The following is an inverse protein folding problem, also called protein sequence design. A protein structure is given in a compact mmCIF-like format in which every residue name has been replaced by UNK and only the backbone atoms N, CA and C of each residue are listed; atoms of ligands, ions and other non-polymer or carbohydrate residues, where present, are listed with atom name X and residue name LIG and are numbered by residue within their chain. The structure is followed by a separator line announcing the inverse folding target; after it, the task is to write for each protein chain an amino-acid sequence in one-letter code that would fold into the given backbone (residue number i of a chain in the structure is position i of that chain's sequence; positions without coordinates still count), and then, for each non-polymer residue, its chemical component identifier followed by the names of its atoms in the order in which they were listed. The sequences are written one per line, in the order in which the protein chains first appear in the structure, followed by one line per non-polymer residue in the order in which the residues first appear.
data_IF_930039800717
#
_entry.id   IF_930039800717
#
_cell.length_a   1.000
_cell.length_b   1.000
_cell.length_c   1.000
_cell.angle_alpha   90.00
_cell.angle_beta   90.00
_cell.angle_gamma   90.00
#
_symmetry.space_group_name_H-M   'P 1'
#
loop_
_entity.id
_entity.type
_entity.pdbx_description
1 polymer ?
#
# COMPACT_ATOMS: atom_id res chain seq x y z
N UNK A 1 -8.79 -1.09 4.47
CA UNK A 1 -10.38 -0.85 3.96
C UNK A 1 -11.90 -0.48 4.44
N UNK A 2 -12.08 -1.11 5.72
CA UNK A 2 -12.95 -1.10 6.82
C UNK A 2 -12.96 0.49 7.55
N UNK A 3 -11.85 0.42 7.94
CA UNK A 3 -11.92 2.32 8.85
C UNK A 3 -12.13 3.07 7.69
N UNK A 4 -11.82 3.20 6.53
CA UNK A 4 -12.02 4.14 5.29
C UNK A 4 -13.36 4.29 5.21
N UNK A 5 -14.07 3.41 5.30
CA UNK A 5 -15.72 3.06 5.02
C UNK A 5 -16.29 3.44 6.61
N UNK A 6 -15.85 3.29 7.34
CA UNK A 6 -15.95 4.52 8.41
C UNK A 6 -16.13 5.31 8.65
N UNK A 7 -15.39 6.16 7.69
CA UNK A 7 -15.14 7.96 8.02
C UNK A 7 -13.73 7.50 8.37
N UNK A 8 -12.81 7.40 9.03
CA UNK A 8 -11.46 7.42 9.43
C UNK A 8 -10.79 7.98 8.57
N UNK A 9 -9.69 8.81 8.89
CA UNK A 9 -8.75 8.97 7.85
C UNK A 9 -7.26 8.40 8.57
N UNK A 10 -7.20 7.82 7.88
CA UNK A 10 -5.65 6.90 8.40
C UNK A 10 -4.20 8.05 7.79
N UNK A 11 -3.77 8.42 9.11
CA UNK A 11 -2.72 8.82 8.35
C UNK A 11 -1.14 8.19 8.36
N UNK A 12 -0.32 8.53 7.31
CA UNK A 12 0.96 7.97 7.49
C UNK A 12 1.61 7.94 8.05
N UNK A 13 2.75 7.07 8.51
CA UNK A 13 3.94 7.16 9.37
C UNK A 13 4.65 8.59 9.50
N UNK A 14 4.92 9.12 10.53
CA UNK A 14 5.56 10.57 10.66
C UNK A 14 7.08 10.27 11.89
N UNK A 15 7.91 10.35 11.75
CA UNK A 15 8.86 9.91 12.68
C UNK A 15 9.18 11.28 13.75
N UNK A 16 8.08 12.52 13.21
CA UNK A 16 8.13 13.32 14.42
C UNK A 16 6.74 13.20 15.40
N UNK A 17 6.16 12.00 14.84
CA UNK A 17 4.66 12.13 15.75
C UNK A 17 4.25 10.64 15.76
N UNK A 18 4.62 9.47 15.04
CA UNK A 18 3.77 8.41 15.39
C UNK A 18 4.93 8.01 16.80
N UNK A 19 3.92 6.84 17.34
CA UNK A 19 4.69 6.21 18.21
C UNK A 19 4.62 4.85 17.82
N UNK A 20 5.42 4.10 18.57
CA UNK A 20 5.68 2.53 18.20
C UNK A 20 4.21 1.97 17.78
N UNK A 21 3.53 2.31 18.41
CA UNK A 21 1.98 1.39 18.30
C UNK A 21 1.27 2.46 17.12
N UNK A 22 0.30 2.28 17.07
CA UNK A 22 -0.93 2.62 16.11
C UNK A 22 -1.86 3.73 17.34
N UNK A 23 -2.06 4.62 16.76
CA UNK A 23 -2.29 5.52 17.57
C UNK A 23 -3.88 6.76 16.74
N UNK A 24 -5.02 6.43 17.90
CA UNK A 24 -6.11 6.88 17.32
C UNK A 24 -6.82 8.20 17.95
N UNK A 25 -7.19 9.34 16.79
CA UNK A 25 -7.64 10.73 17.73
C UNK A 25 -9.06 11.55 17.37
N UNK A 26 -9.64 11.15 17.72
CA UNK A 26 -10.82 11.61 16.71
C UNK A 26 -11.21 10.42 15.62
N UNK A 27 -11.48 10.92 14.69
CA UNK A 27 -11.82 10.34 12.93
C UNK A 27 -10.18 9.92 12.58
N UNK A 28 -8.89 10.18 13.30
CA UNK A 28 -8.18 9.80 12.53
C UNK A 28 -6.98 9.25 13.42
N UNK A 29 -6.58 8.35 12.79
CA UNK A 29 -5.71 7.13 13.04
C UNK A 29 -4.75 7.20 12.71
N UNK A 30 -3.29 7.29 13.12
CA UNK A 30 -1.90 7.37 12.41
C UNK A 30 -1.33 5.64 12.90
N UNK A 31 -0.90 5.69 11.87
CA UNK A 31 0.26 4.32 11.49
C UNK A 31 1.88 4.57 12.58
N UNK A 32 1.60 3.60 13.85
CA UNK A 32 2.86 3.33 14.07
C UNK A 32 3.99 2.47 13.62
N UNK A 33 5.37 3.48 14.05
CA UNK A 33 6.37 3.33 13.41
C UNK A 33 6.94 1.35 13.14
N UNK A 34 5.95 0.56 13.92
CA UNK A 34 6.41 -0.80 14.00
C UNK A 34 5.72 -2.00 13.27
N UNK A 35 4.90 -0.82 12.03
CA UNK A 35 4.52 -1.63 11.13
C UNK A 35 5.29 -1.60 9.65
N UNK A 36 5.76 -0.71 9.98
CA UNK A 36 7.06 -0.06 8.88
C UNK A 36 8.29 -1.81 8.72
N UNK A 37 7.38 -2.57 7.28
CA UNK A 37 8.51 -4.25 7.27
C UNK A 37 9.69 -3.45 6.80
N UNK A 38 10.86 -4.05 7.44
CA UNK A 38 12.15 -3.92 7.53
C UNK A 38 12.62 -2.18 8.21
N UNK A 39 12.06 -2.01 9.42
CA UNK A 39 12.70 -0.93 9.91
C UNK A 39 12.71 -1.76 11.85
N UNK A 40 14.04 -1.57 11.67
CA UNK A 40 14.14 -2.64 13.19
C UNK A 40 13.84 -1.60 14.31
N UNK A 41 13.31 -2.88 15.65
CA UNK A 41 12.99 -1.90 17.17
C UNK A 41 14.02 -1.07 17.21
N UNK A 42 15.22 -1.46 17.74
CA UNK A 42 16.62 -0.76 17.82
C UNK A 42 16.12 1.02 17.10
N UNK A 43 16.05 0.78 15.49
CA UNK A 43 15.73 2.15 15.26
C UNK A 43 14.32 2.39 15.51
N UNK A 44 13.43 1.77 16.04
CA UNK A 44 11.68 2.59 16.08
C UNK A 44 12.05 3.35 17.74
N UNK A 45 12.73 2.21 18.97
CA UNK A 45 13.83 3.01 20.02
C UNK A 45 14.61 4.12 19.78
N UNK A 46 15.70 4.04 19.07
CA UNK A 46 15.97 5.04 18.82
C UNK A 46 14.97 6.34 18.02
N UNK A 47 14.38 6.47 17.27
CA UNK A 47 13.91 7.43 16.95
C UNK A 47 13.33 8.42 17.81
N UNK A 48 12.03 7.39 18.69
CA UNK A 48 11.50 8.19 19.65
C UNK A 48 12.58 8.46 20.97
N UNK A 49 13.69 7.98 21.21
CA UNK A 49 14.78 8.26 22.00
C UNK A 49 15.17 10.12 22.14
N UNK A 50 15.87 9.90 20.31
CA UNK A 50 15.91 11.53 20.19
C UNK A 50 14.97 12.53 20.27
N UNK A 51 13.95 12.21 19.90
CA UNK A 51 12.57 13.08 20.02
C UNK A 51 12.21 13.49 21.15
N UNK A 52 12.81 12.80 22.39
CA UNK A 52 12.26 13.13 23.66
C UNK A 52 13.73 14.51 23.63
N UNK A 53 14.49 14.48 23.43
CA UNK A 53 15.88 15.22 23.85
C UNK A 53 15.90 16.51 22.46
N UNK A 54 15.48 16.55 21.34
CA UNK A 54 15.17 17.10 20.66
C UNK A 54 14.46 16.99 19.06
N UNK A 55 13.56 18.02 18.52
CA UNK A 55 12.89 17.67 17.26
C UNK A 55 13.88 17.79 16.17
N UNK A 56 13.45 16.88 15.16
CA UNK A 56 14.15 17.07 14.20
C UNK A 56 13.82 17.83 13.27
N UNK A 57 14.97 18.79 12.54
CA UNK A 57 14.77 20.02 12.01
C UNK A 57 14.49 19.83 10.27
N UNK A 58 14.90 18.60 9.97
CA UNK A 58 15.55 18.59 8.33
C UNK A 58 15.54 17.39 8.18
N UNK A 59 15.57 16.62 7.44
CA UNK A 59 16.15 15.11 6.59
C UNK A 59 17.13 14.68 7.03
N UNK A 60 18.50 15.07 6.93
CA UNK A 60 19.93 15.30 7.14
C UNK A 60 20.39 14.99 9.16
N UNK A 61 19.47 15.97 9.36
CA UNK A 61 19.35 16.30 11.16
C UNK A 61 18.74 14.78 11.69
N UNK A 62 17.68 14.35 10.72
CA UNK A 62 17.21 13.33 11.72
C UNK A 62 18.33 12.03 11.06
N UNK A 63 19.05 12.30 10.25
CA UNK A 63 20.08 11.20 9.80
C UNK A 63 21.01 11.08 10.84
N UNK A 64 21.18 12.20 11.24
CA UNK A 64 22.50 12.32 11.83
C UNK A 64 22.29 11.63 13.19
N UNK A 65 20.85 11.80 13.63
CA UNK A 65 20.99 11.98 15.36
C UNK A 65 20.46 9.92 15.15
N UNK A 66 19.62 9.70 14.29
CA UNK A 66 19.06 8.60 14.18
C UNK A 66 19.99 7.50 14.19
N UNK A 67 21.10 7.89 12.86
CA UNK A 67 21.77 6.47 12.05
C UNK A 67 21.35 5.46 11.88
N UNK A 68 19.74 5.28 10.89
CA UNK A 68 18.92 4.47 10.60
C UNK A 68 20.13 3.75 9.24
N UNK A 69 20.13 2.49 9.42
CA UNK A 69 20.54 1.36 8.10
C UNK A 69 20.46 1.94 6.60
N UNK A 70 21.04 1.60 5.80
CA UNK A 70 20.54 2.26 4.68
C UNK A 70 19.00 1.56 4.04
N UNK A 71 19.15 0.35 4.37
CA UNK A 71 17.73 -0.23 3.86
C UNK A 71 16.49 0.11 4.67
N UNK A 72 16.75 0.42 5.85
CA UNK A 72 16.19 1.32 7.16
C UNK A 72 15.34 2.68 6.23
N UNK A 73 16.41 3.16 5.92
CA UNK A 73 16.09 4.96 5.09
C UNK A 73 15.36 4.65 4.04
N UNK A 74 15.33 3.67 2.79
CA UNK A 74 14.67 2.84 2.03
C UNK A 74 13.34 2.63 2.14
N UNK A 75 12.87 2.18 3.29
CA UNK A 75 11.40 1.86 4.66
C UNK A 75 10.78 3.25 4.90
N UNK A 76 12.11 3.92 5.55
CA UNK A 76 11.45 5.20 5.81
C UNK A 76 11.13 6.25 4.73
N UNK A 77 12.08 6.15 3.22
CA UNK A 77 11.54 7.21 2.93
C UNK A 77 10.23 6.93 1.95
N UNK A 78 10.25 5.59 1.94
CA UNK A 78 9.19 4.85 0.75
C UNK A 78 7.69 4.85 1.44
N UNK A 79 7.65 4.72 2.79
CA UNK A 79 6.39 4.50 3.48
C UNK A 79 5.51 5.84 3.57
N UNK A 80 6.42 6.76 3.48
CA UNK A 80 6.34 8.71 3.44
C UNK A 80 6.82 8.63 5.08
N UNK A 81 7.68 8.08 6.23
CA UNK A 81 7.66 8.70 7.31
C UNK A 81 8.34 9.58 7.67
N UNK A 82 8.99 10.18 6.55
CA UNK A 82 9.80 10.94 6.55
C UNK A 82 9.27 12.42 5.68
N UNK A 83 7.91 12.39 4.85
CA UNK A 83 7.99 13.18 4.05
C UNK A 83 7.74 14.49 4.56
N UNK A 84 7.52 14.60 6.20
CA UNK A 84 7.12 15.66 6.39
C UNK A 84 8.69 16.69 6.87
N UNK A 85 10.12 15.82 7.09
CA UNK A 85 11.29 16.37 7.09
C UNK A 85 11.47 17.19 5.42
N UNK A 86 10.63 17.13 4.71
CA UNK A 86 11.24 17.41 3.34
C UNK A 86 9.87 18.51 3.11
N UNK A 87 10.54 20.25 3.10
CA UNK A 87 10.17 20.88 2.14
C UNK A 87 9.49 21.20 1.01
N UNK A 88 9.78 20.47 0.44
CA UNK A 88 9.42 20.17 -1.33
C UNK A 88 8.62 19.03 -1.18
N UNK A 89 8.94 18.39 -0.50
CA UNK A 89 7.25 16.94 -0.68
C UNK A 89 8.21 15.85 -1.58
N UNK A 90 9.42 15.57 -2.36
CA UNK A 90 9.86 15.07 -3.25
C UNK A 90 11.24 13.87 -2.72
N UNK A 91 10.39 12.74 -2.67
CA UNK A 91 11.18 11.80 -2.14
C UNK A 91 12.59 11.37 -2.98
N UNK A 92 12.22 11.63 -4.48
CA UNK A 92 13.57 11.41 -4.93
C UNK A 92 15.09 12.32 -4.10
N UNK A 93 14.57 13.74 -3.75
CA UNK A 93 15.54 14.45 -3.38
C UNK A 93 15.96 13.93 -1.91
N UNK A 94 15.30 13.32 -1.24
CA UNK A 94 15.39 12.45 -0.16
C UNK A 94 16.28 11.11 0.21
N UNK A 95 16.15 10.51 -1.29
CA UNK A 95 17.24 9.44 -1.74
C UNK A 95 19.03 10.35 -2.58
N UNK A 96 18.77 11.51 -2.67
CA UNK A 96 19.54 11.85 -3.03
C UNK A 96 20.63 12.63 -1.69
N UNK A 97 20.07 13.04 -0.30
CA UNK A 97 20.26 13.77 -0.08
C UNK A 97 21.09 12.70 1.25
N UNK A 98 20.05 11.48 0.91
CA UNK A 98 20.98 10.17 1.83
C UNK A 98 22.53 9.58 1.44
N UNK A 99 22.11 9.69 0.28
CA UNK A 99 23.16 9.20 -0.61
C UNK A 99 24.66 9.97 -0.34
N UNK A 100 24.63 11.54 -1.01
CA UNK A 100 25.55 12.63 -0.59
C UNK A 100 26.05 12.29 0.78
N UNK A 101 25.56 11.92 1.60
CA UNK A 101 25.73 12.00 3.15
C UNK A 101 27.13 10.61 3.90
N UNK A 102 26.37 9.66 2.53
CA UNK A 102 27.38 8.36 2.55
C UNK A 102 29.02 8.70 1.69
N UNK A 103 28.58 9.58 0.67
CA UNK A 103 30.00 9.89 0.23
C UNK A 103 30.78 10.71 1.08
N UNK A 104 29.82 11.82 1.63
CA UNK A 104 30.74 12.69 2.61
C UNK A 104 31.52 11.80 3.56
N UNK A 105 30.79 10.89 4.93
CA UNK A 105 31.48 10.75 5.51
C UNK A 105 32.59 9.28 5.11
N UNK A 106 32.66 8.93 3.74
CA UNK A 106 33.89 8.28 3.28
C UNK A 106 34.68 9.02 3.16
N UNK A 107 34.63 10.15 2.24
CA UNK A 107 35.43 11.54 2.07
C UNK A 107 36.24 11.94 3.54
N UNK A 108 35.36 12.24 4.39
CA UNK A 108 36.01 12.59 5.81
C UNK A 108 36.77 11.50 6.53
N UNK A 109 36.57 10.28 6.36
CA UNK A 109 37.73 8.88 6.76
C UNK A 109 38.61 8.83 6.17
N UNK A 110 38.90 9.31 4.92
CA UNK A 110 40.15 9.02 4.34
C UNK A 110 40.54 10.25 3.13
N UNK A 111 41.50 10.56 2.83
CA UNK A 111 42.02 11.92 1.66
C UNK A 111 41.90 11.25 0.68
N UNK A 112 40.68 11.83 0.57
CA UNK A 112 40.34 11.61 -1.19
C UNK A 112 41.43 12.09 -2.30
N UNK A 113 41.50 10.71 -2.78
CA UNK A 113 42.82 11.24 -4.02
C UNK A 113 42.37 11.60 -5.17
N UNK A 114 40.94 12.38 -5.42
CA UNK A 114 40.58 13.23 -6.35
C UNK A 114 39.36 14.09 -5.26
N UNK A 115 39.49 15.44 -6.39
CA UNK A 115 38.80 16.49 -6.00
C UNK A 115 37.43 16.07 -6.24
N UNK A 116 36.90 16.32 -4.64
CA UNK A 116 35.46 16.67 -5.04
C UNK A 116 34.45 17.59 -5.74
N UNK A 117 34.73 17.40 -6.69
CA UNK A 117 33.79 18.30 -7.85
C UNK A 117 32.10 18.58 -7.33
N UNK A 118 31.83 19.55 -6.75
CA UNK A 118 30.07 19.77 -6.95
C UNK A 118 30.03 20.24 -7.74
N UNK A 119 28.96 19.25 -8.23
CA UNK A 119 28.28 19.40 -9.39
C UNK A 119 26.58 19.90 -8.63
N UNK A 120 26.26 20.49 -9.31
CA UNK A 120 25.16 21.23 -9.17
C UNK A 120 24.22 20.46 -10.07
N UNK A 121 23.90 19.32 -9.43
CA UNK A 121 22.26 18.10 -9.64
C UNK A 121 21.27 18.39 -10.01
N UNK A 122 20.95 18.41 -10.95
CA UNK A 122 19.65 18.91 -11.91
C UNK A 122 18.39 18.86 -10.47
N UNK A 123 17.61 19.19 -10.04
CA UNK A 123 16.62 18.71 -9.56
C UNK A 123 16.27 17.44 -9.71
N UNK A 124 15.75 16.62 -9.35
CA UNK A 124 15.97 15.17 -8.99
C UNK A 124 14.33 15.58 -9.54
N UNK A 125 13.67 15.08 -9.93
CA UNK A 125 12.30 14.88 -10.69
C UNK A 125 11.70 14.15 -9.52
N UNK A 126 10.49 13.91 -9.31
CA UNK A 126 9.39 12.98 -8.16
C UNK A 126 8.90 12.13 -9.05
N UNK A 127 8.49 11.00 -8.18
CA UNK A 127 7.71 9.93 -8.80
C UNK A 127 6.95 9.83 -9.12
N UNK A 128 6.61 9.46 -10.33
CA UNK A 128 5.29 9.18 -10.92
C UNK A 128 3.78 8.76 -9.49
N UNK A 129 2.98 9.37 -9.22
CA UNK A 129 1.95 8.82 -8.25
C UNK A 129 1.62 7.65 -8.10
N UNK A 130 1.76 7.01 -9.28
CA UNK A 130 1.35 5.69 -9.43
C UNK A 130 2.54 4.61 -8.50
N UNK A 131 3.99 5.51 -8.92
CA UNK A 131 5.58 4.51 -8.32
C UNK A 131 5.20 4.79 -7.27
N UNK A 132 5.02 6.19 -6.14
CA UNK A 132 5.13 6.54 -5.34
C UNK A 132 4.08 5.46 -4.19
N UNK A 133 2.52 5.17 -4.73
CA UNK A 133 1.95 4.29 -3.88
C UNK A 133 2.06 2.98 -4.15
N UNK A 134 3.09 2.24 -5.38
CA UNK A 134 3.56 1.13 -5.23
C UNK A 134 5.01 0.95 -4.20
N UNK A 135 5.43 1.90 -3.73
CA UNK A 135 6.24 2.14 -2.94
C UNK A 135 5.69 1.49 -1.43
N UNK A 136 4.85 3.38 -1.34
CA UNK A 136 4.30 3.14 -0.32
C UNK A 136 3.18 1.70 0.26
N UNK A 137 2.93 1.00 -0.64
CA UNK A 137 2.90 -0.23 -0.40
C UNK A 137 3.16 -1.54 -0.16
N UNK A 138 4.63 -1.51 -1.12
CA UNK A 138 5.60 -2.36 -0.49
C UNK A 138 6.14 -2.24 0.47
N UNK A 139 6.73 -1.17 1.20
CA UNK A 139 6.84 -0.63 2.69
C UNK A 139 6.23 -0.84 4.09
N UNK A 140 4.66 -0.67 3.68
CA UNK A 140 4.00 -0.78 4.50
C UNK A 140 2.85 -1.81 4.48
N UNK A 141 2.94 -2.42 3.08
CA UNK A 141 1.46 -3.94 3.05
C UNK A 141 -0.07 -3.25 2.81
N UNK A 142 -0.13 -1.70 3.23
CA UNK A 142 -1.59 -1.20 2.64
C UNK A 142 -1.43 -0.09 2.41
N UNK A 143 -2.41 0.73 2.04
CA UNK A 143 -2.23 2.03 1.21
C UNK A 143 -3.09 2.72 2.10
N UNK A 144 -2.67 3.83 3.19
CA UNK A 144 -3.66 5.19 3.45
C UNK A 144 -4.30 5.41 2.92
N UNK A 145 -3.69 6.40 1.95
CA UNK A 145 -4.43 7.07 1.32
C UNK A 145 -5.25 6.61 0.16
N UNK A 146 -5.00 5.48 -0.69
CA UNK A 146 -5.68 4.74 -1.60
C UNK A 146 -6.07 3.24 -1.33
N UNK A 147 -6.60 2.71 -2.62
CA UNK A 147 -7.15 1.33 -2.03
C UNK A 147 -6.28 0.18 -3.47
N UNK A 148 -5.67 -0.79 -3.04
CA UNK A 148 -4.86 -1.35 -3.60
C UNK A 148 -5.50 -1.89 -5.35
N UNK A 149 -6.66 -1.46 -5.47
CA UNK A 149 -7.27 -1.71 -6.81
C UNK A 149 -6.62 -0.18 -7.70
N UNK A 150 -6.28 0.62 -6.81
CA UNK A 150 -6.07 2.10 -7.41
C UNK A 150 -4.71 1.84 -8.43
N UNK A 151 -3.57 0.66 -7.76
CA UNK A 151 -2.23 0.40 -8.41
C UNK A 151 -2.76 -0.21 -10.00
N UNK A 152 -3.59 -0.68 -10.00
CA UNK A 152 -4.11 -1.70 -11.39
C UNK A 152 -4.20 -0.66 -12.36
N UNK A 153 -3.95 -0.16 -13.38
CA UNK A 153 -3.71 1.14 -14.13
C UNK A 153 -5.17 1.25 -14.90
N UNK A 154 -5.27 2.60 -15.71
CA UNK A 154 -6.72 2.04 -16.31
C UNK A 154 -6.32 1.24 -17.77
N UNK A 155 -7.02 0.14 -17.44
CA UNK A 155 -6.84 -1.07 -18.82
C UNK A 155 -8.29 -0.47 -20.13
N UNK A 156 -7.98 -1.25 -21.12
CA UNK A 156 -8.93 -0.80 -22.32
C UNK A 156 -10.28 -1.63 -21.66
N UNK A 157 -10.57 -2.31 -20.90
CA UNK A 157 -11.53 -2.78 -20.89
C UNK A 157 -12.50 -2.01 -20.01
N UNK A 158 -13.65 -1.96 -20.33
CA UNK A 158 -14.67 -0.89 -19.39
C UNK A 158 -15.36 -2.13 -18.30
N UNK A 159 -14.87 -1.67 -16.45
CA UNK A 159 -15.56 -2.29 -15.62
C UNK A 159 -16.28 -1.48 -15.01
N UNK A 160 -17.27 -2.19 -14.48
CA UNK A 160 -18.28 -1.87 -13.76
C UNK A 160 -17.85 -1.44 -11.81
N UNK A 161 -18.51 -0.53 -11.86
CA UNK A 161 -17.88 -0.24 -9.64
C UNK A 161 -18.45 -1.08 -9.09
N UNK A 162 -18.20 -1.27 -7.90
CA UNK A 162 -18.92 -2.21 -6.95
C UNK A 162 -19.94 -1.81 -6.42
N UNK A 163 -20.31 -0.30 -6.34
CA UNK A 163 -21.41 0.77 -6.11
C UNK A 163 -22.24 0.74 -7.09
N UNK A 164 -22.35 0.04 -8.93
CA UNK A 164 -23.12 0.41 -10.14
C UNK A 164 -23.66 -1.10 -10.05
N UNK A 165 -23.25 -2.13 -8.99
CA UNK A 165 -23.62 -3.47 -10.02
C UNK A 165 -25.21 -3.70 -9.83
N UNK A 166 -25.84 -2.89 -9.03
CA UNK A 166 -27.49 -3.16 -8.62
C UNK A 166 -28.16 -2.77 -9.89
N UNK A 167 -27.32 -1.65 -10.52
CA UNK A 167 -27.69 -1.24 -11.87
C UNK A 167 -27.79 -2.09 -13.16
N UNK A 168 -27.17 -3.28 -12.50
CA UNK A 168 -26.33 -4.43 -13.74
C UNK A 168 -27.24 -5.95 -13.35
N UNK A 169 -28.41 -6.17 -12.12
CA UNK A 169 -28.70 -7.21 -12.22
C UNK A 169 -29.32 -7.72 -13.39
N UNK A 170 -28.80 -9.10 -13.61
CA UNK A 170 -29.23 -9.97 -15.19
C UNK A 170 -28.86 -9.77 -16.25
N UNK A 171 -27.17 -9.07 -15.88
CA UNK A 171 -26.27 -8.72 -16.76
C UNK A 171 -24.80 -9.30 -16.43
N UNK A 172 -24.11 -9.58 -17.74
CA UNK A 172 -22.77 -9.86 -17.19
C UNK A 172 -21.83 -9.08 -17.27
N UNK A 173 -21.22 -8.56 -15.96
CA UNK A 173 -19.73 -7.43 -15.94
C UNK A 173 -18.87 -7.76 -16.06
N UNK A 174 -18.06 -7.21 -16.44
CA UNK A 174 -16.14 -7.07 -15.79
C UNK A 174 -16.26 -6.25 -14.22
N UNK A 175 -15.29 -6.47 -13.37
CA UNK A 175 -15.23 -5.83 -12.05
C UNK A 175 -14.23 -6.14 -11.76
N UNK A 176 -13.40 -5.43 -11.37
CA UNK A 176 -11.99 -5.67 -10.93
C UNK A 176 -12.06 -5.13 -9.03
N UNK A 177 -11.94 -6.49 -8.50
CA UNK A 177 -12.02 -6.00 -6.85
C UNK A 177 -10.51 -6.91 -6.01
N UNK A 178 -10.16 -6.63 -5.23
CA UNK A 178 -9.20 -7.29 -4.34
C UNK A 178 -9.67 -8.45 -3.58
N UNK A 179 -8.92 -9.14 -3.54
CA UNK A 179 -10.16 -10.40 -2.88
C UNK A 179 -9.60 -10.59 -1.60
N UNK A 180 -10.50 -10.60 -0.61
CA UNK A 180 -10.14 -10.40 1.07
C UNK A 180 -10.48 -11.65 1.45
N UNK A 181 -11.50 -12.50 1.22
CA UNK A 181 -11.80 -14.02 2.14
C UNK A 181 -12.41 -14.40 1.49
N UNK A 182 -12.45 -16.08 1.47
CA UNK A 182 -13.61 -17.13 0.94
C UNK A 182 -13.85 -18.28 2.15
N UNK A 183 -14.65 -18.77 1.70
CA UNK A 183 -14.97 -19.90 2.23
C UNK A 183 -15.79 -21.57 1.16
N UNK A 184 -14.65 -22.36 1.62
CA UNK A 184 -15.12 -23.09 0.88
C UNK A 184 -16.38 -23.98 1.10
N UNK A 185 -17.10 -25.01 -0.04
CA UNK A 185 -18.22 -24.96 0.45
C UNK A 185 -18.28 -26.29 -0.30
N UNK A 186 -19.31 -27.69 -0.02
CA UNK A 186 -19.67 -28.25 -0.73
C UNK A 186 -20.80 -28.16 -1.28
N UNK A 187 -21.62 -28.17 -2.33
CA UNK A 187 -23.06 -28.70 -3.09
C UNK A 187 -23.63 -29.62 -2.37
N UNK A 188 -25.02 -29.96 -3.03
CA UNK A 188 -25.72 -30.67 -2.46
C UNK A 188 -25.46 -32.30 -3.36
N UNK A 189 -24.18 -32.20 -4.34
CA UNK A 189 -23.58 -33.24 -4.85
C UNK A 189 -22.71 -33.46 -4.60
N UNK A 190 -21.56 -33.25 -3.50
CA UNK A 190 -20.99 -33.10 -2.82
C UNK A 190 -19.44 -32.52 -3.14
N UNK A 191 -19.85 -31.40 -4.57
CA UNK A 191 -18.82 -30.73 -5.65
C UNK A 191 -18.24 -29.65 -4.75
N UNK A 192 -17.12 -29.83 -4.25
CA UNK A 192 -16.94 -28.40 -4.14
C UNK A 192 -16.79 -26.86 -4.73
N UNK A 193 -17.35 -25.89 -4.27
CA UNK A 193 -17.27 -24.62 -4.88
C UNK A 193 -16.88 -23.69 -3.26
N UNK A 194 -16.66 -22.26 -4.05
CA UNK A 194 -16.53 -21.20 -3.15
C UNK A 194 -17.17 -19.68 -3.62
N UNK A 195 -17.71 -19.40 -2.00
CA UNK A 195 -17.96 -18.17 -1.77
C UNK A 195 -16.62 -17.25 -1.19
N UNK A 196 -16.20 -16.09 -2.17
CA UNK A 196 -15.21 -15.25 -2.14
C UNK A 196 -15.92 -13.77 -1.89
N UNK A 197 -15.34 -13.02 -0.99
CA UNK A 197 -15.45 -11.69 -0.88
C UNK A 197 -14.80 -10.86 -1.32
N UNK A 198 -14.60 -9.65 -2.51
CA UNK A 198 -14.00 -8.85 -2.88
C UNK A 198 -14.73 -7.80 -2.59
N UNK A 199 -14.01 -6.83 -2.77
CA UNK A 199 -13.85 -5.30 -2.70
C UNK A 199 -13.15 -4.44 -3.87
N UNK A 200 -14.12 -3.69 -4.50
CA UNK A 200 -13.17 -1.80 -4.14
C UNK A 200 -13.07 -1.29 -3.51
N UNK A 201 -12.89 0.72 -4.18
CA UNK A 201 -12.78 1.18 -3.60
C UNK A 201 -14.40 2.28 -3.36
N UNK A 202 -15.32 1.22 -3.68
CA UNK A 202 -16.88 1.62 -3.47
C UNK A 202 -17.58 0.84 -2.79
N UNK A 203 -17.66 -0.76 -3.03
CA UNK A 203 -18.43 -1.70 -2.20
C UNK A 203 -17.56 -2.88 -2.55
N UNK A 204 -17.94 -3.68 -0.79
CA UNK A 204 -18.03 -4.96 -0.98
C UNK A 204 -18.83 -5.75 -1.83
N UNK A 205 -18.36 -6.94 -2.58
CA UNK A 205 -19.23 -7.56 -3.08
C UNK A 205 -19.14 -9.37 -2.95
N UNK A 206 -19.78 -10.05 -2.80
CA UNK A 206 -20.03 -11.21 -2.75
C UNK A 206 -19.87 -12.50 -3.83
N UNK A 207 -19.11 -13.12 -4.10
CA UNK A 207 -19.33 -13.56 -4.92
C UNK A 207 -19.11 -15.14 -5.03
N UNK A 208 -19.77 -15.98 -6.64
CA UNK A 208 -19.94 -17.16 -6.03
C UNK A 208 -19.05 -17.81 -7.19
N UNK A 209 -18.18 -18.85 -7.01
CA UNK A 209 -17.68 -19.57 -7.40
C UNK A 209 -18.05 -21.29 -7.91
N UNK A 210 -19.30 -21.31 -8.56
CA UNK A 210 -19.85 -22.76 -8.77
C UNK A 210 -18.45 -23.96 -9.08
N UNK A 211 -18.46 -25.24 -8.87
CA UNK A 211 -17.84 -26.50 -8.93
C UNK A 211 -16.80 -26.21 -9.97
N UNK A 212 -17.03 -26.26 -11.68
CA UNK A 212 -16.70 -26.08 -12.61
C UNK A 212 -15.69 -24.64 -12.56
N UNK A 213 -16.34 -23.31 -11.94
CA UNK A 213 -15.11 -22.36 -12.13
C UNK A 213 -14.25 -22.18 -10.72
N UNK A 214 -14.35 -22.77 -9.77
CA UNK A 214 -14.06 -23.12 -8.91
C UNK A 214 -12.36 -24.36 -9.33
N UNK A 215 -12.78 -25.03 -9.65
CA UNK A 215 -11.92 -26.37 -10.22
C UNK A 215 -11.10 -25.46 -11.20
N UNK A 216 -11.11 -24.74 -11.98
CA UNK A 216 -10.73 -23.78 -13.01
C UNK A 216 -9.68 -22.59 -12.19
N UNK A 217 -10.05 -22.87 -11.03
CA UNK A 217 -9.22 -21.53 -10.71
C UNK A 217 -8.80 -21.31 -9.55
N UNK A 218 -8.90 -22.36 -8.86
CA UNK A 218 -8.77 -22.23 -7.46
C UNK A 218 -7.47 -22.09 -6.94
N UNK A 219 -6.43 -22.87 -7.94
CA UNK A 219 -4.98 -22.34 -7.66
C UNK A 219 -4.42 -21.25 -7.77
N UNK A 220 -5.00 -19.94 -8.29
CA UNK A 220 -4.66 -18.31 -8.86
C UNK A 220 -5.26 -17.75 -7.31
N UNK A 221 -6.35 -18.40 -6.63
CA UNK A 221 -7.07 -17.25 -5.60
C UNK A 221 -5.52 -17.03 -4.10
N UNK A 222 -5.46 -15.99 -4.27
CA UNK A 222 -5.18 -15.96 -3.16
C UNK A 222 -5.62 -14.26 -2.28
N UNK A 223 -5.20 -14.05 -1.21
CA UNK A 223 -5.85 -12.91 -0.42
C UNK A 223 -4.75 -11.86 -0.65
N UNK A 224 -5.81 -10.71 -0.12
CA UNK A 224 -4.68 -9.38 -0.73
C UNK A 224 -4.42 -9.20 -2.38
N UNK A 225 -4.60 -10.23 -3.20
CA UNK A 225 -4.22 -9.79 -4.72
C UNK A 225 -5.84 -9.34 -5.49
N UNK A 226 -5.52 -8.38 -6.47
CA UNK A 226 -6.70 -7.58 -7.17
C UNK A 226 -6.71 -8.83 -8.13
N UNK A 227 -7.74 -9.06 -8.80
CA UNK A 227 -8.63 -9.81 -9.71
C UNK A 227 -8.96 -8.77 -11.16
N UNK A 228 -9.19 -9.32 -11.89
CA UNK A 228 -10.34 -9.18 -12.80
C UNK A 228 -11.51 -10.43 -12.66
N UNK A 229 -12.79 -9.78 -12.61
CA UNK A 229 -14.09 -10.78 -12.40
C UNK A 229 -14.77 -10.29 -13.86
N UNK A 230 -15.49 -11.72 -14.62
CA UNK A 230 -16.37 -11.13 -15.53
C UNK A 230 -17.49 -12.68 -14.74
N UNK A 231 -18.55 -12.18 -14.89
CA UNK A 231 -19.81 -12.74 -14.38
C UNK A 231 -21.33 -11.84 -14.30
N UNK A 232 -21.65 -12.87 -13.93
CA UNK A 232 -23.57 -12.25 -14.04
C UNK A 232 -23.79 -11.91 -12.66
N UNK A 233 -24.05 -10.56 -12.96
CA UNK A 233 -25.06 -10.18 -11.68
C UNK A 233 -26.12 -10.35 -10.85
N UNK A 234 -26.67 -10.99 -10.04
CA UNK A 234 -27.82 -11.24 -9.37
C UNK A 234 -27.93 -11.29 -8.02
N UNK A 235 -29.28 -11.17 -8.07
CA UNK A 235 -29.81 -10.46 -6.76
C UNK A 235 -30.99 -11.24 -6.16
N UNK A 236 -30.57 -12.05 -4.73
CA UNK A 236 -31.49 -12.62 -3.77
C UNK A 236 -31.61 -12.52 -2.98
N UNK A 237 -33.29 -12.06 -2.26
CA UNK A 237 -33.24 -11.53 -1.37
C UNK A 237 -33.23 -10.52 -0.93
N UNK A 238 -32.62 -9.65 -2.26
CA UNK A 238 -32.22 -8.02 -1.91
C UNK A 238 -30.68 -8.09 -1.64
N UNK A 239 -29.87 -9.18 -1.26
CA UNK A 239 -28.73 -9.40 -1.44
C UNK A 239 -28.05 -9.23 -2.91
N UNK A 240 -26.83 -8.49 -3.36
CA UNK A 240 -26.64 -8.49 -4.94
C UNK A 240 -25.03 -9.41 -4.67
N UNK A 241 -25.12 -10.54 -5.56
CA UNK A 241 -23.88 -11.07 -6.01
C UNK A 241 -23.59 -11.36 -6.86
N UNK A 242 -21.98 -11.63 -7.39
CA UNK A 242 -21.56 -11.77 -8.73
C UNK A 242 -21.16 -13.33 -8.82
N UNK A 243 -22.07 -13.99 -9.80
CA UNK A 243 -21.59 -15.50 -9.89
C UNK A 243 -20.76 -15.17 -11.15
N UNK A 244 -19.54 -15.85 -10.76
CA UNK A 244 -18.29 -15.28 -11.67
C UNK A 244 -18.10 -16.86 -12.80
N UNK A 245 -17.86 -16.45 -13.85
CA UNK A 245 -17.59 -16.71 -15.06
C UNK A 245 -15.62 -17.23 -15.38
N UNK A 246 -15.44 -16.08 -15.20
CA UNK A 246 -14.18 -15.87 -15.63
C UNK A 246 -13.00 -14.99 -14.41
N UNK A 247 -12.15 -15.59 -14.10
CA UNK A 247 -11.27 -14.54 -13.44
C UNK A 247 -9.64 -14.90 -13.84
N UNK A 248 -9.10 -13.31 -14.00
CA UNK A 248 -7.57 -13.02 -14.22
C UNK A 248 -7.00 -12.55 -12.98
N UNK A 249 -6.27 -12.69 -12.57
CA UNK A 249 -4.84 -12.31 -11.53
C UNK A 249 -4.24 -10.81 -12.46
N UNK A 250 -4.55 -9.72 -11.70
CA UNK A 250 -3.53 -8.95 -12.59
C UNK A 250 -2.49 -8.67 -11.60
N UNK A 251 -1.73 -8.32 -11.81
CA UNK A 251 -0.09 -7.83 -11.61
C UNK A 251 -0.24 -6.47 -11.23
N UNK A 252 0.43 -6.20 -10.36
CA UNK A 252 0.58 -4.71 -9.86
C UNK A 252 1.98 -4.18 -10.49
#
# INVERSE_FOLDING_TARGET
SEAKRMGLIIDPPDVRTSELSWRGQGTRIRVGLQTLHGLSQETCERILGCRKERHFRSFSDFLQQVQPAEHEIRVLVDSGAVDGLDTKANRSRLYGEAAAREVGASAAGGAGLFPVVEFDAPPLRDQSPIERLRREYQALGFLCRAHPVSLIGKGKVHTCKGVDLAAHVGRTVDFIGLLLTGKIVSTKTGEAMEFLTFEDETAIIETTFFPEVYRRYAHILSAQKVYRLRGLVEQDFGALTLTVEKIRLLSN
#
